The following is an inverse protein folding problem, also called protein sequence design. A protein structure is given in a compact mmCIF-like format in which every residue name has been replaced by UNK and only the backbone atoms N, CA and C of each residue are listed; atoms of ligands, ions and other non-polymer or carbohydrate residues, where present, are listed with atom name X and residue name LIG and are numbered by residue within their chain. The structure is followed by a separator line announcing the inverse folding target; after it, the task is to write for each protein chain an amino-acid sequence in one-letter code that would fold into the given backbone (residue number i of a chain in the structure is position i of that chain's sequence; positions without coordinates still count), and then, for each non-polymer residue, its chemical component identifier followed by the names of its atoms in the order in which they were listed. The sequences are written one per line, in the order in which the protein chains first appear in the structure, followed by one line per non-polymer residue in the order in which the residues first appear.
data_IF_391711237169
#
_entry.id   IF_391711237169
#
_cell.length_a   1.000
_cell.length_b   1.000
_cell.length_c   1.000
_cell.angle_alpha   90.00
_cell.angle_beta   90.00
_cell.angle_gamma   90.00
#
_symmetry.space_group_name_H-M   'P 1'
#
loop_
_entity.id
_entity.type
_entity.pdbx_description
1 polymer ?
#
# COMPACT_ATOMS: atom_id res chain seq x y z
N UNK A 1 -0.77 -8.23 -1.69
CA UNK A 1 -0.61 -6.93 -1.83
C UNK A 1 -0.53 -6.78 -0.18
N UNK A 2 0.01 -5.43 0.14
CA UNK A 2 0.32 -5.25 1.47
C UNK A 2 0.18 -3.83 1.95
N UNK A 3 -0.78 -3.69 2.71
CA UNK A 3 -0.98 -2.14 3.05
C UNK A 3 -1.39 -2.02 4.38
N UNK A 4 -0.85 -0.52 4.73
CA UNK A 4 -0.67 -0.09 6.56
C UNK A 4 -1.40 1.14 6.21
N UNK A 5 -2.73 0.10 7.48
CA UNK A 5 -3.80 1.20 7.82
C UNK A 5 -3.66 1.33 9.34
N UNK A 6 -4.48 2.72 9.38
CA UNK A 6 -4.21 3.07 10.62
C UNK A 6 -4.92 2.33 11.52
N UNK A 7 -3.57 2.24 12.99
CA UNK A 7 -3.86 0.72 13.86
C UNK A 7 -5.81 1.38 14.48
N UNK A 8 -6.56 2.76 14.66
CA UNK A 8 -7.75 2.59 15.20
C UNK A 8 -8.71 2.39 13.76
N UNK A 9 -8.14 1.91 12.71
CA UNK A 9 -9.35 1.43 11.46
C UNK A 9 -8.89 0.03 11.27
N UNK A 10 -7.67 -0.54 11.72
CA UNK A 10 -7.09 -1.94 11.53
C UNK A 10 -8.31 -3.04 11.56
N UNK A 11 -8.72 -3.52 12.65
CA UNK A 11 -9.69 -4.19 12.94
C UNK A 11 -11.34 -4.29 11.94
N UNK A 12 -11.73 -2.83 11.93
CA UNK A 12 -12.23 -2.76 10.76
C UNK A 12 -12.43 -3.02 9.55
N UNK A 13 -10.83 -2.54 9.05
CA UNK A 13 -10.81 -3.16 7.53
C UNK A 13 -10.86 -4.57 7.41
N UNK A 14 -9.75 -5.00 8.29
CA UNK A 14 -10.07 -6.59 8.39
C UNK A 14 -11.08 -7.47 8.57
N UNK A 15 -12.38 -6.70 8.84
CA UNK A 15 -13.91 -7.23 8.82
C UNK A 15 -14.17 -7.21 8.14
N UNK A 16 -14.16 -6.19 6.81
CA UNK A 16 -14.93 -5.45 5.57
C UNK A 16 -13.78 -6.58 4.94
N UNK A 17 -12.37 -6.27 4.59
CA UNK A 17 -11.88 -7.60 3.60
C UNK A 17 -12.33 -8.97 4.13
N UNK A 18 -12.70 -9.75 5.20
CA UNK A 18 -13.02 -10.83 5.56
C UNK A 18 -14.27 -11.09 5.16
N UNK A 19 -15.28 -9.94 4.85
CA UNK A 19 -16.57 -10.03 4.61
C UNK A 19 -16.66 -10.42 3.00
N UNK A 20 -15.79 -9.46 2.39
CA UNK A 20 -15.81 -9.11 0.71
C UNK A 20 -15.08 -10.50 0.13
N UNK A 21 -14.40 -11.07 1.03
CA UNK A 21 -13.72 -12.16 0.54
C UNK A 21 -14.55 -13.40 0.09
N UNK A 22 -15.54 -13.86 2.00
CA UNK A 22 -16.44 -14.58 1.52
C UNK A 22 -17.54 -14.22 1.07
N UNK A 23 -17.80 -13.33 0.57
CA UNK A 23 -19.20 -12.71 -0.48
C UNK A 23 -18.93 -13.03 -1.80
N UNK A 24 -17.58 -13.25 -2.01
CA UNK A 24 -17.16 -13.61 -3.48
C UNK A 24 -16.67 -15.13 -3.48
N UNK A 25 -16.97 -15.88 -2.49
CA UNK A 25 -15.95 -17.26 -2.59
C UNK A 25 -14.74 -17.37 -3.29
N UNK A 26 -13.79 -16.45 -2.99
CA UNK A 26 -12.78 -16.73 -3.72
C UNK A 26 -12.34 -17.80 -2.53
N UNK A 27 -11.27 -18.63 -4.02
CA UNK A 27 -10.68 -19.87 -2.92
C UNK A 27 -9.09 -19.23 -2.99
N UNK A 28 -9.28 -18.77 -1.74
CA UNK A 28 -7.78 -18.56 -0.78
C UNK A 28 -7.61 -19.34 0.50
N UNK A 29 -6.03 -19.70 -0.18
CA UNK A 29 -5.66 -21.33 1.50
C UNK A 29 -4.28 -20.42 2.06
N UNK A 30 -3.93 -18.88 1.44
CA UNK A 30 -3.06 -18.41 2.14
C UNK A 30 -3.74 -17.67 3.32
N UNK A 31 -2.95 -17.72 4.34
CA UNK A 31 -3.26 -16.84 5.89
C UNK A 31 -3.20 -15.72 5.23
N UNK A 32 -4.19 -14.78 6.22
CA UNK A 32 -4.43 -13.51 5.91
C UNK A 32 -3.30 -12.90 6.86
N UNK A 33 -2.09 -12.22 6.74
CA UNK A 33 -1.15 -11.36 7.83
C UNK A 33 -1.32 -10.39 8.52
N UNK A 34 -1.64 -10.01 9.82
CA UNK A 34 -1.99 -8.92 10.57
C UNK A 34 -0.83 -8.42 11.55
N UNK A 35 -0.24 -7.40 11.33
CA UNK A 35 0.76 -7.28 12.26
C UNK A 35 0.98 -6.19 12.58
N UNK A 36 1.04 -5.27 14.04
CA UNK A 36 0.93 -4.04 14.45
C UNK A 36 2.38 -3.69 14.38
N UNK A 37 2.73 -2.02 13.71
CA UNK A 37 4.07 -1.84 13.59
C UNK A 37 3.86 -0.21 14.04
N UNK A 38 4.98 0.12 14.94
CA UNK A 38 4.93 1.56 15.26
C UNK A 38 5.19 2.80 14.62
N UNK A 39 4.70 3.87 14.90
CA UNK A 39 4.83 5.15 13.97
C UNK A 39 6.90 5.17 13.77
N UNK A 40 7.27 5.88 12.70
CA UNK A 40 8.36 6.25 12.45
C UNK A 40 8.61 7.59 11.73
N UNK A 41 9.42 7.93 11.30
CA UNK A 41 10.13 9.37 11.06
C UNK A 41 10.34 9.68 9.34
N UNK A 42 10.77 8.45 9.10
CA UNK A 42 10.87 8.64 7.41
C UNK A 42 9.60 8.74 6.43
N UNK A 43 10.06 9.63 5.68
CA UNK A 43 8.93 10.32 5.00
C UNK A 43 8.16 9.63 3.78
N UNK A 44 9.14 8.52 3.11
CA UNK A 44 7.82 7.72 2.55
C UNK A 44 7.55 6.53 2.88
N UNK A 45 8.10 6.01 4.14
CA UNK A 45 7.32 4.91 5.02
C UNK A 45 6.33 5.24 4.80
N UNK A 46 5.37 3.69 4.90
CA UNK A 46 4.18 3.62 4.73
C UNK A 46 3.30 3.79 6.23
N UNK A 47 4.83 3.65 7.75
CA UNK A 47 4.22 4.20 8.98
C UNK A 47 4.65 5.46 9.17
N UNK A 48 4.70 6.51 8.37
CA UNK A 48 5.61 7.70 8.62
C UNK A 48 4.74 8.60 9.57
N UNK A 49 4.88 8.98 10.89
CA UNK A 49 3.80 9.40 12.09
C UNK A 49 2.81 9.10 12.14
N UNK A 50 2.36 7.80 11.97
CA UNK A 50 1.17 6.92 12.34
C UNK A 50 1.32 5.45 12.76
N UNK A 51 1.15 4.89 13.84
CA UNK A 51 1.23 3.80 13.74
C UNK A 51 0.30 2.92 13.31
N UNK A 52 0.93 1.92 12.38
CA UNK A 52 -0.24 1.29 11.43
C UNK A 52 -0.14 -0.22 11.86
N UNK A 53 -1.19 -1.06 11.10
CA UNK A 53 -1.38 -2.47 11.16
C UNK A 53 -0.64 -3.02 9.39
N UNK A 54 -0.33 -3.97 9.24
CA UNK A 54 0.18 -4.25 8.28
C UNK A 54 -0.75 -5.43 8.03
N UNK A 55 -1.69 -4.94 6.90
CA UNK A 55 -2.71 -6.36 6.26
C UNK A 55 -1.76 -6.92 4.81
N UNK A 56 -1.62 -8.56 5.24
CA UNK A 56 -1.04 -8.52 3.74
C UNK A 56 -1.65 -10.19 3.55
N UNK A 57 -2.27 -10.20 1.99
CA UNK A 57 -2.81 -11.02 1.22
C UNK A 57 -2.21 -11.64 -0.06
N UNK A 58 -1.90 -12.93 0.15
CA UNK A 58 -1.34 -13.42 -0.46
C UNK A 58 -2.20 -14.29 -1.71
N UNK A 59 -1.34 -14.31 -2.75
CA UNK A 59 -2.03 -15.44 -3.97
C UNK A 59 -1.37 -16.14 -4.53
N UNK A 60 -1.18 -17.57 -5.14
CA UNK A 60 -0.36 -18.80 -5.74
C UNK A 60 -0.11 -17.37 -6.72
N UNK A 61 0.93 -17.57 -7.23
CA UNK A 61 1.81 -16.88 -8.40
C UNK A 61 1.24 -17.56 -9.66
N UNK A 62 0.82 -18.58 -10.14
CA UNK A 62 0.55 -19.13 -11.23
C UNK A 62 -1.33 -19.01 -11.21
N UNK A 63 -2.02 -18.33 -10.04
CA UNK A 63 -3.64 -17.89 -10.39
C UNK A 63 -3.98 -16.51 -10.64
N UNK A 64 -4.42 -15.95 -11.02
CA UNK A 64 -5.14 -14.45 -11.23
C UNK A 64 -5.33 -14.25 -9.70
N UNK A 65 -3.85 -13.01 -9.53
CA UNK A 65 -4.32 -12.24 -8.29
C UNK A 65 -5.30 -11.08 -8.73
N UNK A 66 -5.70 -10.41 -9.81
CA UNK A 66 -6.26 -9.65 -10.19
C UNK A 66 -7.38 -9.63 -9.45
N UNK A 67 -8.53 -11.09 -9.49
CA UNK A 67 -9.32 -11.79 -9.20
C UNK A 67 -9.89 -11.36 -7.48
N UNK A 68 -8.81 -10.97 -6.57
CA UNK A 68 -8.22 -10.43 -5.13
C UNK A 68 -8.34 -9.66 -5.01
N UNK A 69 -7.02 -9.36 -5.60
CA UNK A 69 -6.81 -7.23 -5.57
C UNK A 69 -7.49 -6.67 -5.62
N UNK A 70 -8.27 -6.85 -6.93
CA UNK A 70 -8.68 -5.63 -7.35
C UNK A 70 -10.16 -5.09 -6.48
N UNK A 71 -10.49 -6.69 -5.64
CA UNK A 71 -11.69 -6.27 -4.53
C UNK A 71 -10.90 -5.91 -3.15
N UNK A 72 -9.84 -6.35 -3.20
CA UNK A 72 -9.45 -5.88 -1.42
C UNK A 72 -8.89 -4.67 -1.35
N UNK A 73 -8.03 -4.55 -2.44
CA UNK A 73 -7.18 -2.84 -2.65
C UNK A 73 -8.04 -1.71 -2.36
N UNK A 74 -9.42 -1.57 -2.72
CA UNK A 74 -10.46 -0.61 -3.06
C UNK A 74 -11.11 -0.84 -1.37
N UNK A 75 -10.79 -1.58 -1.13
CA UNK A 75 -11.17 -1.91 0.74
C UNK A 75 -9.92 -0.64 1.37
N UNK A 76 -8.92 -1.28 1.22
CA UNK A 76 -7.44 -0.49 1.79
C UNK A 76 -7.18 0.98 1.14
N UNK A 77 -7.85 1.04 0.01
CA UNK A 77 -7.62 2.67 0.27
C UNK A 77 -9.09 3.20 0.94
N UNK A 78 -9.63 3.01 1.10
CA UNK A 78 -10.91 3.23 2.08
C UNK A 78 -10.32 3.67 3.47
N UNK A 79 -9.51 3.05 3.79
CA UNK A 79 -8.97 3.13 5.12
C UNK A 79 -7.91 3.71 5.18
N UNK A 80 -7.60 4.41 4.17
CA UNK A 80 -6.24 5.41 4.05
C UNK A 80 -4.65 4.75 4.34
N UNK A 81 -4.91 3.12 3.74
CA UNK A 81 -4.07 2.38 3.63
C UNK A 81 -2.74 2.95 2.50
N UNK A 82 -2.15 3.08 2.92
CA UNK A 82 -0.59 3.10 2.39
C UNK A 82 0.12 2.10 1.90
N UNK A 83 0.42 1.49 0.75
CA UNK A 83 0.75 0.79 0.02
C UNK A 83 2.01 0.21 0.25
N UNK A 84 2.78 -1.34 0.29
CA UNK A 84 4.26 -1.90 0.74
C UNK A 84 4.79 -1.75 -0.78
N UNK A 85 6.15 -0.52 -0.74
CA UNK A 85 6.24 -0.19 -1.45
C UNK A 85 7.06 -1.61 -2.44
N UNK A 86 7.26 -2.64 -1.59
CA UNK A 86 7.77 -3.69 -2.68
C UNK A 86 7.00 -4.65 -3.17
N UNK A 87 5.39 -4.76 -2.70
CA UNK A 87 4.41 -5.43 -3.28
C UNK A 87 3.53 -4.77 -4.10
N UNK A 88 2.91 -5.86 -4.90
CA UNK A 88 2.11 -5.07 -6.18
C UNK A 88 0.99 -4.47 -5.57
N UNK A 89 0.84 -3.36 -6.05
CA UNK A 89 -0.47 -2.35 -5.50
C UNK A 89 -0.62 -1.41 -6.87
N UNK A 90 -1.94 -0.72 -7.02
CA UNK A 90 -2.52 -0.08 -8.51
C UNK A 90 -2.17 1.55 -8.03
N UNK A 91 -2.03 1.67 -6.91
CA UNK A 91 -1.75 3.27 -6.58
C UNK A 91 -0.69 4.02 -7.82
N UNK A 92 -1.36 5.57 -8.02
CA UNK A 92 -0.56 6.28 -8.40
C UNK A 92 0.18 7.69 -7.83
N UNK A 93 0.98 8.53 -8.07
CA UNK A 93 1.59 9.30 -7.48
C UNK A 93 0.45 10.52 -7.33
N UNK A 94 -0.66 10.75 -7.89
CA UNK A 94 -1.51 11.67 -7.21
C UNK A 94 -2.11 10.90 -6.15
N UNK A 95 -2.97 9.89 -6.00
CA UNK A 95 -3.02 9.27 -4.71
C UNK A 95 -2.23 9.12 -3.77
N UNK A 96 -1.28 8.48 -3.86
CA UNK A 96 0.32 8.46 -2.54
C UNK A 96 0.29 9.95 -2.04
N UNK A 97 0.16 10.92 -2.99
CA UNK A 97 1.10 11.68 -2.31
C UNK A 97 0.23 12.69 -1.12
N UNK A 98 -1.16 12.05 -1.42
CA UNK A 98 -2.33 13.20 -0.56
C UNK A 98 -2.23 11.82 0.40
N UNK A 99 -1.66 10.55 0.62
CA UNK A 99 -1.45 10.27 1.66
C UNK A 99 0.03 10.07 2.69
N UNK A 100 1.00 11.01 2.12
CA UNK A 100 2.42 11.10 2.37
C UNK A 100 2.42 12.49 2.55
N UNK A 101 2.76 12.92 3.76
CA UNK A 101 2.35 14.24 4.68
C UNK A 101 4.38 15.22 3.61
N UNK A 102 5.04 14.56 3.74
CA UNK A 102 6.15 15.10 3.22
C UNK A 102 6.68 14.77 1.76
N UNK A 103 5.31 14.05 0.80
CA UNK A 103 5.84 13.65 -0.83
C UNK A 103 6.53 14.91 -1.18
N UNK A 104 6.00 16.02 -1.65
CA UNK A 104 6.81 17.19 -2.08
C UNK A 104 8.02 17.33 -1.67
N UNK A 105 8.12 17.17 -0.34
CA UNK A 105 10.12 17.90 0.06
C UNK A 105 10.96 16.56 -0.41
N UNK A 106 10.29 15.24 -0.37
CA UNK A 106 10.95 14.35 -1.00
C UNK A 106 11.49 14.30 -2.29
N UNK A 107 10.16 14.85 -2.82
CA UNK A 107 10.22 14.87 -4.41
C UNK A 107 11.36 16.33 -4.76
N UNK A 108 11.03 17.08 -4.28
CA UNK A 108 12.23 18.56 -4.28
C UNK A 108 13.77 17.92 -3.54
N UNK A 109 13.85 16.97 -2.75
CA UNK A 109 15.01 16.47 -2.39
C UNK A 109 15.73 15.50 -3.60
N UNK A 110 14.75 14.44 -4.24
CA UNK A 110 15.18 13.96 -4.93
C UNK A 110 15.79 14.36 -6.65
N UNK A 111 14.84 15.52 -6.90
CA UNK A 111 15.36 16.70 -7.85
C UNK A 111 16.73 17.09 -7.71
N UNK A 112 17.35 17.14 -6.56
CA UNK A 112 18.21 17.75 -5.89
C UNK A 112 19.46 17.11 -6.30
N UNK A 113 19.39 15.88 -5.61
CA UNK A 113 20.31 14.43 -5.57
C UNK A 113 20.68 13.72 -6.84
N UNK A 114 19.31 14.10 -8.06
CA UNK A 114 19.31 13.01 -8.85
C UNK A 114 18.58 14.08 -9.87
N UNK A 115 18.73 14.82 -10.18
CA UNK A 115 18.79 15.82 -11.38
C UNK A 115 18.02 15.73 -13.04
N UNK A 116 19.44 14.92 -13.37
CA UNK A 116 19.57 13.56 -14.48
C UNK A 116 18.34 12.46 -14.26
N UNK A 117 17.72 12.32 -13.18
CA UNK A 117 16.19 11.04 -13.03
C UNK A 117 17.45 9.44 -13.22
N UNK A 118 18.75 9.33 -13.09
CA UNK A 118 19.71 8.25 -13.56
C UNK A 118 18.87 7.04 -12.40
N UNK A 119 18.10 7.52 -11.44
CA UNK A 119 17.75 5.93 -10.81
C UNK A 119 16.28 6.17 -10.55
N UNK A 120 15.70 6.73 -11.21
CA UNK A 120 14.05 6.90 -11.93
C UNK A 120 13.90 5.96 -13.29
N UNK A 121 14.00 4.21 -12.54
CA UNK A 121 13.29 3.30 -13.37
C UNK A 121 12.02 3.43 -13.91
N UNK A 122 11.64 2.51 -14.70
CA UNK A 122 10.05 2.63 -15.41
C UNK A 122 8.85 2.86 -14.01
N UNK A 123 9.11 1.64 -13.33
CA UNK A 123 7.93 1.79 -11.97
C UNK A 123 7.46 2.78 -11.02
N UNK A 124 9.38 3.57 -11.01
CA UNK A 124 9.16 4.54 -10.25
C UNK A 124 8.44 6.14 -11.40
N UNK A 125 8.78 5.67 -12.47
CA UNK A 125 8.55 7.34 -13.16
C UNK A 125 6.90 6.77 -13.14
N UNK A 126 6.04 5.97 -12.92
CA UNK A 126 4.41 5.78 -13.17
C UNK A 126 4.24 5.55 -11.71
N UNK A 127 4.50 5.36 -10.57
CA UNK A 127 3.89 5.49 -9.35
C UNK A 127 4.42 6.49 -8.60
N UNK A 128 5.54 7.11 -8.86
CA UNK A 128 5.53 7.76 -7.54
C UNK A 128 6.32 9.21 -8.24
N UNK A 129 6.63 9.40 -10.05
CA UNK A 129 7.12 10.37 -10.18
C UNK A 129 6.14 11.38 -11.88
N UNK A 130 4.71 10.41 -11.38
CA UNK A 130 4.31 10.63 -12.63
C UNK A 130 3.09 12.39 -12.17
#
# INVERSE_FOLDING_TARGET
MEYQIPVELGLQCLEEVLHCLRQHRVPMFFPIEFRYVKADDIWLSPFYQRDSVSISIHQFYKQDYHVIFNLVELIFQKYQGRPHWGKLHSMHAASLRDLYPRWGEFMALRQQLDPQKKMAESLLKTTVFG
#
